data_IF_579997124380
#
_entry.id   IF_579997124380
#
_cell.length_a   1.000
_cell.length_b   1.000
_cell.length_c   1.000
_cell.angle_alpha   90.00
_cell.angle_beta   90.00
_cell.angle_gamma   90.00
#
_symmetry.space_group_name_H-M   'P 1'
#
loop_
_entity.id
_entity.type
_entity.pdbx_description
1 polymer ?
#
# COMPACT_ATOMS: atom_id res chain seq x y z
N UNK A 1 11.15 -19.39 -0.06
CA UNK A 1 11.13 -18.28 -0.71
C UNK A 1 12.64 -17.74 -0.08
N UNK A 2 13.86 -16.87 -0.45
CA UNK A 2 14.61 -16.29 0.83
C UNK A 2 14.17 -15.05 1.19
N UNK A 3 14.37 -15.10 2.36
CA UNK A 3 14.46 -13.60 3.58
C UNK A 3 14.37 -12.29 2.32
N UNK A 4 12.77 -11.59 3.29
CA UNK A 4 12.87 -9.95 2.35
C UNK A 4 14.05 -9.55 2.04
N UNK A 5 15.35 -9.14 3.63
CA UNK A 5 16.10 -8.47 3.69
C UNK A 5 16.02 -7.55 4.37
N UNK A 6 16.94 -6.70 4.61
CA UNK A 6 17.10 -5.37 5.35
C UNK A 6 16.72 -4.23 4.89
N UNK A 7 15.26 -3.26 5.68
CA UNK A 7 14.59 -2.49 4.75
C UNK A 7 14.72 -1.13 5.93
N UNK A 8 15.15 -1.57 7.26
CA UNK A 8 14.87 -0.20 8.24
C UNK A 8 15.67 0.42 7.64
N UNK A 9 16.95 0.96 7.70
CA UNK A 9 17.55 1.77 7.17
C UNK A 9 17.40 3.00 6.14
N UNK A 10 16.69 2.04 4.73
CA UNK A 10 16.07 3.61 4.00
C UNK A 10 15.20 3.84 4.69
N UNK A 11 14.13 3.03 5.06
CA UNK A 11 12.83 3.69 5.73
C UNK A 11 13.16 4.96 6.78
N UNK A 12 14.34 4.74 7.42
CA UNK A 12 14.11 5.80 8.46
C UNK A 12 14.97 6.75 7.96
N UNK A 13 15.81 6.69 6.79
CA UNK A 13 16.76 7.97 6.22
C UNK A 13 15.82 8.49 5.48
N UNK A 14 14.81 8.24 5.08
CA UNK A 14 13.13 8.63 4.62
C UNK A 14 12.46 9.46 5.34
N UNK A 15 11.88 8.69 6.41
CA UNK A 15 11.15 9.31 7.82
C UNK A 15 11.75 10.37 8.07
N UNK A 16 13.57 10.78 8.52
CA UNK A 16 14.50 12.06 8.90
C UNK A 16 14.42 13.18 7.58
N UNK A 17 14.14 12.72 6.33
CA UNK A 17 13.49 13.68 5.56
C UNK A 17 12.48 14.38 5.50
N UNK A 18 11.86 13.21 5.68
CA UNK A 18 10.04 13.90 5.97
C UNK A 18 10.11 14.69 7.18
N UNK A 19 10.41 14.61 8.36
CA UNK A 19 10.85 15.37 9.41
C UNK A 19 11.07 16.51 9.21
N UNK A 20 12.23 16.74 8.90
CA UNK A 20 12.93 17.91 7.99
C UNK A 20 12.35 19.02 7.24
N UNK A 21 11.33 18.00 6.68
CA UNK A 21 10.17 19.16 5.77
C UNK A 21 9.17 19.90 6.63
N UNK A 22 8.96 18.47 8.11
CA UNK A 22 7.36 19.29 8.80
C UNK A 22 8.11 20.12 9.87
N UNK A 23 9.57 20.09 9.92
CA UNK A 23 10.09 21.75 10.44
C UNK A 23 10.25 22.70 9.76
N UNK A 24 9.59 22.95 8.76
CA UNK A 24 10.04 24.26 7.87
C UNK A 24 8.21 24.28 7.59
N UNK A 25 7.55 24.13 8.19
CA UNK A 25 6.36 24.01 7.79
C UNK A 25 5.12 23.47 8.86
N UNK A 26 4.65 24.19 9.78
CA UNK A 26 3.51 24.06 10.66
C UNK A 26 2.58 23.20 9.52
N UNK A 27 2.13 24.07 8.91
CA UNK A 27 0.74 23.62 8.30
C UNK A 27 1.23 22.01 7.13
N UNK A 28 2.51 22.02 6.57
CA UNK A 28 2.56 20.50 6.51
C UNK A 28 2.30 19.76 7.59
N UNK A 29 2.94 20.00 8.61
CA UNK A 29 3.02 19.11 9.98
C UNK A 29 1.57 18.26 10.26
N UNK A 30 0.67 19.69 10.18
CA UNK A 30 -0.47 19.59 10.99
C UNK A 30 -1.56 18.80 9.79
N UNK A 31 -1.17 18.89 8.55
CA UNK A 31 -2.00 17.73 7.46
C UNK A 31 -1.48 16.29 8.00
N UNK A 32 -0.22 16.62 7.44
CA UNK A 32 0.35 14.91 8.11
C UNK A 32 -0.06 14.14 9.07
N UNK A 33 -0.21 14.62 10.00
CA UNK A 33 -0.54 14.11 11.61
C UNK A 33 -2.12 13.81 11.23
N UNK A 34 -2.84 14.38 10.45
CA UNK A 34 -4.08 14.52 10.49
C UNK A 34 -4.31 13.16 9.90
N UNK A 35 -3.45 13.05 8.57
CA UNK A 35 -3.57 11.80 7.76
C UNK A 35 -3.67 10.69 8.80
N UNK A 36 -2.30 10.68 9.47
CA UNK A 36 -1.95 9.52 10.85
C UNK A 36 -3.16 9.28 11.61
N UNK A 37 -3.45 10.25 11.77
CA UNK A 37 -4.80 10.33 13.38
C UNK A 37 -6.14 9.37 12.59
N UNK A 38 -6.49 9.53 11.27
CA UNK A 38 -7.22 9.23 10.39
C UNK A 38 -6.73 7.98 10.47
N UNK A 39 -5.74 7.09 10.26
CA UNK A 39 -5.49 6.06 9.96
C UNK A 39 -5.99 4.77 11.35
N UNK A 40 -5.22 5.94 12.49
CA UNK A 40 -5.33 5.04 13.53
C UNK A 40 -7.07 5.37 14.22
N UNK A 41 -7.78 5.98 13.67
CA UNK A 41 -9.20 6.41 14.00
C UNK A 41 -9.92 4.97 13.23
N UNK A 42 -9.48 5.16 12.10
CA UNK A 42 -10.51 3.97 11.29
C UNK A 42 -9.88 3.18 11.14
N UNK A 43 -8.66 2.19 11.98
CA UNK A 43 -8.33 1.56 12.52
C UNK A 43 -7.30 0.36 11.72
N UNK A 44 -6.98 0.93 10.56
CA UNK A 44 -5.82 1.02 9.55
C UNK A 44 -4.61 0.68 10.11
N UNK A 45 -4.16 1.21 10.90
CA UNK A 45 -2.90 1.43 11.32
C UNK A 45 -3.03 1.24 12.94
N UNK A 46 -1.92 0.58 13.47
CA UNK A 46 -1.87 0.43 15.18
C UNK A 46 -0.37 0.72 15.65
N UNK A 47 -0.39 0.65 16.56
CA UNK A 47 1.20 1.03 17.19
C UNK A 47 2.13 -0.33 17.28
N UNK A 48 2.87 -0.62 17.12
CA UNK A 48 3.93 -1.32 17.37
C UNK A 48 4.46 -1.78 18.33
N UNK A 49 4.56 -3.06 18.97
CA UNK A 49 4.87 -3.36 20.16
C UNK A 49 6.59 -3.68 20.21
N UNK A 50 6.61 -2.73 21.07
CA UNK A 50 8.29 -2.50 20.64
C UNK A 50 9.10 -3.61 21.74
N UNK A 51 8.28 -4.46 22.87
CA UNK A 51 8.76 -5.19 23.78
C UNK A 51 8.80 -6.75 23.07
N UNK A 52 8.30 -6.61 21.93
CA UNK A 52 7.89 -7.72 20.82
C UNK A 52 9.63 -7.51 20.35
N UNK A 53 10.12 -9.41 19.75
CA UNK A 53 11.29 -9.42 18.93
C UNK A 53 10.91 -9.20 17.59
N UNK A 54 11.22 -7.80 17.14
CA UNK A 54 10.79 -7.53 15.74
C UNK A 54 11.40 -8.76 14.43
N UNK A 55 11.08 -9.37 14.43
CA UNK A 55 11.29 -10.83 13.65
C UNK A 55 11.69 -10.46 12.08
N UNK A 56 12.71 -11.44 11.72
CA UNK A 56 13.41 -11.08 10.34
C UNK A 56 12.32 -11.63 9.27
N UNK A 57 10.90 -11.09 9.46
CA UNK A 57 9.66 -11.46 8.51
C UNK A 57 9.61 -10.04 8.24
N UNK A 58 9.81 -8.67 9.22
CA UNK A 58 9.15 -7.66 9.25
C UNK A 58 9.96 -6.71 8.45
N UNK A 59 9.38 -6.22 7.54
CA UNK A 59 9.55 -5.03 6.45
C UNK A 59 8.97 -3.81 6.67
N UNK A 60 9.83 -2.78 6.74
CA UNK A 60 9.49 -1.21 7.32
C UNK A 60 9.22 -0.60 5.26
N UNK A 61 8.31 -0.52 5.44
CA UNK A 61 7.97 0.52 4.23
C UNK A 61 7.95 2.01 4.35
N UNK A 62 9.05 2.36 3.11
CA UNK A 62 9.53 3.93 3.15
C UNK A 62 8.18 4.67 2.70
N UNK A 63 8.18 5.39 3.08
CA UNK A 63 6.56 6.43 2.70
C UNK A 63 7.03 8.16 2.49
N UNK A 64 6.31 8.79 2.02
CA UNK A 64 6.24 9.57 2.01
C UNK A 64 5.28 10.53 1.65
N UNK A 65 4.76 12.44 1.75
CA UNK A 65 3.65 12.77 1.41
C UNK A 65 3.55 13.65 -0.04
N UNK A 66 2.96 13.29 -0.16
CA UNK A 66 2.24 14.63 -2.02
C UNK A 66 1.09 15.38 -1.26
N UNK A 67 1.50 16.71 -1.43
CA UNK A 67 0.59 17.98 -1.27
C UNK A 67 -0.31 18.10 -3.06
N UNK A 68 -1.59 17.96 -2.80
CA UNK A 68 -2.71 18.83 -3.52
C UNK A 68 -3.30 19.25 -2.90
N UNK A 69 -2.51 20.87 -3.43
CA UNK A 69 -3.59 22.21 -2.61
C UNK A 69 -4.94 22.18 -2.91
N UNK A 70 -5.45 21.74 -3.99
CA UNK A 70 -6.71 21.57 -4.60
C UNK A 70 -7.36 20.76 -4.72
N UNK A 71 -7.11 19.88 -3.47
CA UNK A 71 -8.00 18.60 -3.00
C UNK A 71 -8.92 19.31 -2.26
N UNK A 72 -10.27 19.14 -2.29
CA UNK A 72 -11.45 19.51 -1.63
C UNK A 72 -11.64 18.88 -0.31
N UNK A 73 -10.84 17.75 -0.20
CA UNK A 73 -11.38 16.10 0.90
C UNK A 73 -10.16 16.35 1.99
N UNK A 74 -9.18 16.61 0.89
CA UNK A 74 -7.68 16.07 1.77
C UNK A 74 -6.37 16.65 0.89
N UNK A 75 -5.96 17.73 1.65
CA UNK A 75 -4.40 18.67 1.24
C UNK A 75 -3.47 17.91 1.23
N UNK A 76 -3.27 16.68 1.71
CA UNK A 76 -2.27 16.06 1.58
C UNK A 76 -2.23 13.91 1.73
N UNK A 77 -1.34 13.78 0.90
CA UNK A 77 -1.42 12.06 1.18
C UNK A 77 0.01 11.78 1.32
N UNK A 78 0.00 10.34 1.94
CA UNK A 78 0.96 9.55 2.52
C UNK A 78 1.14 8.61 1.64
N UNK A 79 2.14 8.97 1.08
CA UNK A 79 2.37 7.02 -0.53
C UNK A 79 3.55 6.29 0.35
N UNK A 80 3.06 5.22 0.61
CA UNK A 80 4.07 4.03 1.01
C UNK A 80 4.92 3.38 -0.34
N UNK A 81 6.08 3.09 -0.53
CA UNK A 81 6.70 2.75 -1.24
C UNK A 81 7.09 1.37 -0.98
N UNK A 82 6.15 0.62 -1.34
CA UNK A 82 6.55 -0.89 -1.83
C UNK A 82 7.21 -1.19 -2.88
N UNK A 83 7.84 -0.85 -3.46
CA UNK A 83 8.74 -0.80 -4.76
C UNK A 83 10.70 -0.84 -4.70
N UNK A 84 10.58 -0.02 -2.63
CA UNK A 84 11.88 0.24 -2.53
C UNK A 84 12.26 -1.24 -2.35
N UNK A 85 13.87 -1.40 -2.65
CA UNK A 85 14.71 -2.47 -2.56
C UNK A 85 14.95 -2.36 -0.96
N UNK A 86 15.16 -3.88 -0.47
CA UNK A 86 15.84 -3.79 0.58
C UNK A 86 17.08 -4.34 0.07
N UNK A 87 18.25 -4.47 1.08
CA UNK A 87 19.57 -5.49 1.12
C UNK A 87 19.61 -6.28 0.28
N UNK A 88 18.99 -7.50 0.20
CA UNK A 88 18.47 -8.06 -0.82
C UNK A 88 18.38 -7.84 -2.32
N UNK A 89 18.40 -6.93 -2.55
CA UNK A 89 17.93 -6.27 -4.04
C UNK A 89 16.29 -6.39 -4.49
N UNK A 90 15.43 -6.69 -3.57
CA UNK A 90 14.02 -7.61 -3.78
C UNK A 90 13.17 -6.10 -3.17
N UNK A 91 12.39 -5.79 -3.46
CA UNK A 91 11.01 -4.84 -2.95
C UNK A 91 9.81 -5.79 -2.56
N UNK A 92 8.94 -5.37 -1.64
CA UNK A 92 7.71 -5.98 -1.08
C UNK A 92 7.13 -6.67 -2.09
N UNK A 93 6.66 -5.72 -3.10
CA UNK A 93 6.01 -5.86 -4.55
C UNK A 93 6.14 -7.64 -5.04
N UNK A 94 7.77 -7.87 -4.48
CA UNK A 94 8.26 -9.33 -5.16
C UNK A 94 7.90 -10.67 -4.32
N UNK A 95 7.05 -10.03 -2.77
CA UNK A 95 6.89 -11.50 -2.05
C UNK A 95 5.05 -11.24 -2.08
N UNK A 96 4.78 -9.98 -2.49
CA UNK A 96 3.79 -10.03 -2.84
C UNK A 96 2.45 -11.05 -3.71
N UNK A 97 1.85 -11.77 -3.18
CA UNK A 97 1.68 -12.67 -4.57
C UNK A 97 0.45 -12.22 -5.14
N UNK A 98 0.55 -11.57 -6.30
CA UNK A 98 -0.14 -10.67 -6.97
C UNK A 98 -1.56 -12.10 -7.67
N UNK A 99 -2.53 -12.00 -7.13
CA UNK A 99 -3.89 -12.68 -7.24
C UNK A 99 -3.89 -12.30 -8.94
N UNK A 100 -5.05 -13.32 -9.64
CA UNK A 100 -5.33 -13.06 -11.26
C UNK A 100 -5.98 -11.93 -11.02
N UNK A 101 -5.99 -10.91 -12.60
CA UNK A 101 -6.95 -10.28 -12.67
C UNK A 101 -7.86 -10.29 -12.62
N UNK A 102 -8.59 -9.82 -11.52
CA UNK A 102 -10.18 -9.53 -12.00
C UNK A 102 -10.67 -8.87 -12.32
N UNK A 103 -9.99 -7.97 -12.73
CA UNK A 103 -10.70 -6.65 -13.82
C UNK A 103 -11.14 -6.83 -15.03
N UNK A 104 -11.86 -7.18 -15.32
CA UNK A 104 -12.13 -7.37 -17.23
C UNK A 104 -11.34 -6.30 -18.05
N UNK A 105 -10.87 -6.90 -19.09
CA UNK A 105 -10.31 -6.34 -20.21
C UNK A 105 -11.06 -4.43 -20.43
N UNK A 106 -10.23 -3.34 -20.62
CA UNK A 106 -11.66 -2.18 -20.92
C UNK A 106 -11.34 -2.05 -21.88
N UNK A 107 -10.78 -2.10 -22.94
CA UNK A 107 -11.13 -2.37 -24.41
C UNK A 107 -12.16 -3.04 -24.48
N UNK A 108 -12.00 -4.60 -24.37
CA UNK A 108 -13.38 -5.34 -24.49
C UNK A 108 -14.46 -4.92 -23.67
N UNK A 109 -14.47 -4.02 -22.80
CA UNK A 109 -15.75 -3.41 -22.44
C UNK A 109 -16.32 -2.20 -23.01
N UNK A 110 -15.82 -1.65 -23.39
CA UNK A 110 -16.22 -0.30 -24.00
C UNK A 110 -16.31 -0.66 -25.79
N UNK A 111 -15.58 -2.03 -26.22
CA UNK A 111 -16.03 -2.11 -27.21
C UNK A 111 -18.13 -2.67 -27.28
N UNK A 112 -17.99 -4.00 -26.36
CA UNK A 112 -19.51 -3.98 -25.67
C UNK A 112 -20.43 -2.77 -25.97
N UNK A 113 -19.80 -1.99 -25.19
CA UNK A 113 -21.34 -0.90 -25.16
C UNK A 113 -21.46 -0.27 -26.13
N UNK A 114 -20.09 0.25 -27.37
CA UNK A 114 -20.12 0.41 -28.26
C UNK A 114 -21.38 -0.34 -29.17
N UNK A 115 -21.28 -1.42 -29.35
CA UNK A 115 -21.74 -2.74 -29.73
C UNK A 115 -23.44 -2.98 -29.94
N UNK A 116 -23.67 -2.65 -28.59
CA UNK A 116 -24.87 -2.86 -27.60
C UNK A 116 -26.11 -1.98 -27.13
N UNK A 117 -26.96 -1.56 -27.56
CA UNK A 117 -27.74 -0.88 -26.77
C UNK A 117 -28.06 -1.08 -25.08
N UNK A 118 -27.45 -2.08 -24.54
CA UNK A 118 -27.60 -2.56 -23.17
C UNK A 118 -26.55 -3.71 -23.21
N UNK A 119 -25.99 -3.50 -21.96
CA UNK A 119 -24.30 -3.86 -21.81
C UNK A 119 -25.13 -4.56 -20.57
N UNK A 120 -24.79 -6.35 -20.41
CA UNK A 120 -24.63 -6.79 -18.83
C UNK A 120 -23.43 -6.88 -18.58
N UNK A 121 -23.09 -6.40 -17.32
CA UNK A 121 -21.77 -6.63 -16.90
C UNK A 121 -21.85 -8.01 -16.19
N UNK A 122 -21.03 -9.36 -16.90
CA UNK A 122 -20.79 -10.81 -16.25
C UNK A 122 -20.44 -10.01 -14.79
N UNK A 123 -20.20 -10.69 -13.51
CA UNK A 123 -19.94 -10.97 -12.48
C UNK A 123 -19.20 -11.89 -12.19
N UNK A 124 -17.76 -11.75 -12.31
CA UNK A 124 -17.33 -13.00 -12.50
C UNK A 124 -16.87 -13.65 -11.22
N UNK A 125 -18.03 -14.14 -10.38
CA UNK A 125 -17.91 -14.89 -9.24
C UNK A 125 -17.43 -16.30 -9.52
N UNK A 126 -16.23 -16.87 -9.34
CA UNK A 126 -15.67 -18.27 -8.51
C UNK A 126 -14.38 -18.62 -8.67
N UNK A 127 -13.84 -18.19 -7.24
CA UNK A 127 -12.61 -19.84 -7.03
C UNK A 127 -13.10 -20.32 -6.54
N UNK A 128 -13.28 -21.60 -6.43
CA UNK A 128 -13.53 -23.03 -5.86
C UNK A 128 -12.71 -22.64 -4.63
N UNK A 129 -13.03 -23.03 -3.12
CA UNK A 129 -12.33 -22.75 -2.10
C UNK A 129 -12.26 -24.04 -1.73
N UNK A 130 -11.57 -24.94 -2.75
CA UNK A 130 -10.56 -26.16 -2.48
C UNK A 130 -8.87 -25.86 -2.83
N UNK A 131 -8.20 -25.45 -1.49
CA UNK A 131 -7.41 -25.88 -1.38
C UNK A 131 -6.45 -26.01 0.31
N UNK A 132 -7.49 -26.27 1.23
CA UNK A 132 -6.88 -26.53 2.33
C UNK A 132 -7.43 -28.03 3.07
N UNK A 133 -7.22 -29.08 2.24
CA UNK A 133 -7.90 -30.69 2.64
C UNK A 133 -6.26 -31.56 2.55
N UNK A 134 -5.89 -31.76 3.26
CA UNK A 134 -4.34 -32.94 3.78
C UNK A 134 -3.60 -32.91 2.95
N UNK A 135 -2.55 -33.47 3.55
CA UNK A 135 -2.03 -34.58 4.63
C UNK A 135 -0.92 -34.07 5.21
N UNK A 136 -1.09 -34.80 6.75
CA UNK A 136 0.14 -34.99 8.05
C UNK A 136 0.84 -34.20 7.54
#
# INVERSE_FOLDING_TARGET
MSPIGESYYLAQKRLIHLESRHSKSTEYRQYYNGTMQDYLDLSHMSYVDTTKVIDNTSFYIPHHSVVKPESMTTKLHVVYDASARSSNGKSLNDYLFMRPKLQQDPPGIILRFRWHAMCLGRYQAEVPADCCHSET
#
